data_IF_757488279026
#
_entry.id   IF_757488279026
#
_cell.length_a   1.000
_cell.length_b   1.000
_cell.length_c   1.000
_cell.angle_alpha   90.00
_cell.angle_beta   90.00
_cell.angle_gamma   90.00
#
_symmetry.space_group_name_H-M   'P 1'
#
loop_
_entity.id
_entity.type
_entity.pdbx_description
1 polymer ?
#
# COMPACT_ATOMS: atom_id res chain seq x y z
N UNK A 1 -3.98 7.85 -14.37
CA UNK A 1 -4.23 7.06 -13.09
C UNK A 1 -5.77 6.34 -13.69
N UNK A 2 -5.57 5.11 -13.45
CA UNK A 2 -6.82 4.39 -13.46
C UNK A 2 -7.26 3.38 -12.27
N UNK A 3 -8.80 3.62 -12.22
CA UNK A 3 -9.69 2.83 -11.36
C UNK A 3 -10.80 2.52 -11.88
N UNK A 4 -11.18 1.41 -11.43
CA UNK A 4 -12.66 0.77 -11.92
C UNK A 4 -14.03 2.44 -11.63
N UNK A 5 -14.67 2.32 -12.93
CA UNK A 5 -15.48 3.22 -12.59
C UNK A 5 -16.56 3.21 -11.36
N UNK A 6 -16.83 1.68 -10.93
CA UNK A 6 -17.76 2.20 -10.26
C UNK A 6 -17.27 1.69 -8.61
N UNK A 7 -15.85 2.50 -8.61
CA UNK A 7 -14.78 2.35 -7.51
C UNK A 7 -15.28 3.52 -6.37
N UNK A 8 -15.52 4.16 -5.22
CA UNK A 8 -16.00 5.27 -5.43
C UNK A 8 -14.72 5.67 -3.98
N UNK A 9 -14.78 4.33 -2.87
CA UNK A 9 -13.75 4.96 -1.82
C UNK A 9 -13.51 3.87 -1.37
N UNK A 10 -12.32 3.51 -0.69
CA UNK A 10 -11.94 2.24 -0.12
C UNK A 10 -11.70 2.69 1.49
N UNK A 11 -11.46 1.34 2.60
CA UNK A 11 -11.08 1.42 3.50
C UNK A 11 -10.27 0.40 3.73
N UNK A 12 -9.15 0.79 4.06
CA UNK A 12 -7.65 0.36 4.57
C UNK A 12 -7.27 -0.13 5.85
N UNK A 13 -7.83 -1.28 6.14
CA UNK A 13 -7.58 -1.80 7.87
C UNK A 13 -6.47 -3.13 7.76
N UNK A 14 -6.48 -3.70 8.75
CA UNK A 14 -5.55 -4.70 9.01
C UNK A 14 -6.30 -6.21 8.11
N UNK A 15 -5.42 -6.93 7.47
CA UNK A 15 -5.88 -8.03 7.00
C UNK A 15 -6.74 -9.27 7.74
N UNK A 16 -7.55 -9.93 7.30
CA UNK A 16 -8.43 -11.02 8.11
C UNK A 16 -7.34 -12.33 7.62
N UNK A 17 -6.56 -12.44 6.94
CA UNK A 17 -5.44 -13.46 6.32
C UNK A 17 -4.28 -13.25 6.69
N UNK A 18 -4.15 -14.72 7.78
CA UNK A 18 -2.67 -14.93 8.62
C UNK A 18 -1.48 -14.58 7.68
N UNK A 19 -1.32 -14.59 6.31
CA UNK A 19 -0.58 -13.81 5.68
C UNK A 19 -0.20 -12.87 4.57
N UNK A 20 -0.85 -11.80 4.99
CA UNK A 20 -1.29 -10.66 4.66
C UNK A 20 -1.12 -9.68 5.66
N UNK A 21 -0.65 -8.44 5.64
CA UNK A 21 -0.68 -7.17 6.58
C UNK A 21 -2.17 -6.27 6.73
N UNK A 22 -2.54 -5.88 5.57
CA UNK A 22 -3.45 -4.92 5.41
C UNK A 22 -4.63 -5.72 3.89
N UNK A 23 -5.34 -5.03 4.46
CA UNK A 23 -6.63 -5.41 3.32
C UNK A 23 -7.74 -4.33 2.78
N UNK A 24 -7.59 -3.84 1.38
CA UNK A 24 -8.47 -2.73 0.97
C UNK A 24 -9.59 -3.13 0.60
N UNK A 25 -10.87 -2.80 0.87
CA UNK A 25 -12.06 -3.16 0.90
C UNK A 25 -12.74 -1.62 -0.12
N UNK A 26 -13.04 -1.76 -1.19
CA UNK A 26 -13.49 -1.01 -2.23
C UNK A 26 -14.91 -1.13 -2.51
N UNK A 27 -15.56 0.32 -2.35
CA UNK A 27 -16.95 0.73 -1.98
C UNK A 27 -17.48 1.44 -3.20
N UNK A 28 -18.40 1.32 -3.34
CA UNK A 28 -19.20 1.98 -4.74
C UNK A 28 -19.81 3.29 -4.12
N UNK A 29 -20.47 4.25 -5.04
CA UNK A 29 -21.11 5.90 -4.72
C UNK A 29 -21.94 5.19 -3.19
N UNK A 30 -23.21 4.14 -3.48
CA UNK A 30 -23.60 3.54 -2.17
C UNK A 30 -23.22 3.01 -1.14
N UNK A 31 -22.15 3.24 -0.83
CA UNK A 31 -21.65 2.55 0.04
C UNK A 31 -21.48 1.17 0.12
N UNK A 32 -21.46 -0.17 -0.98
CA UNK A 32 -21.89 -1.04 -0.79
C UNK A 32 -20.68 -1.87 -1.28
N UNK A 33 -19.83 -2.66 -0.97
CA UNK A 33 -18.28 -3.33 -1.03
C UNK A 33 -18.57 -4.05 -2.33
N UNK A 34 -17.58 -3.23 -3.29
CA UNK A 34 -17.15 -4.17 -4.72
C UNK A 34 -16.57 -5.09 -4.50
N UNK A 35 -15.57 -5.14 -3.90
CA UNK A 35 -14.16 -6.34 -3.81
C UNK A 35 -13.43 -6.09 -2.40
N UNK A 36 -12.52 -7.02 -2.12
CA UNK A 36 -11.93 -6.06 -1.02
C UNK A 36 -10.30 -7.77 -1.75
N UNK A 37 -9.50 -6.46 -1.56
CA UNK A 37 -7.47 -6.78 -1.97
C UNK A 37 -7.12 -7.12 -0.92
N UNK A 38 -6.30 -8.17 -0.34
CA UNK A 38 -5.29 -8.56 0.86
C UNK A 38 -4.14 -8.36 0.22
N UNK A 39 -3.03 -7.48 0.55
CA UNK A 39 -1.87 -6.88 0.33
C UNK A 39 -0.68 -6.80 1.45
N UNK A 40 0.37 -7.06 0.62
CA UNK A 40 1.58 -6.64 2.32
C UNK A 40 1.89 -8.07 2.48
N UNK A 41 2.93 -8.61 2.18
CA UNK A 41 3.61 -9.99 2.93
C UNK A 41 3.48 -10.01 4.34
N UNK A 42 3.27 -10.97 5.23
CA UNK A 42 3.43 -10.52 7.31
C UNK A 42 4.86 -11.36 6.34
N UNK A 43 5.56 -10.67 7.76
CA UNK A 43 7.16 -11.00 8.05
C UNK A 43 7.62 -10.51 7.10
N UNK A 44 7.51 -9.91 5.79
CA UNK A 44 8.72 -8.94 5.51
C UNK A 44 8.51 -7.62 5.51
N UNK A 45 9.32 -6.61 5.16
CA UNK A 45 9.88 -5.13 5.30
C UNK A 45 9.26 -4.37 4.59
N UNK A 46 8.86 -3.41 4.85
CA UNK A 46 8.37 -2.22 3.81
C UNK A 46 8.67 -0.90 4.57
N UNK A 47 8.24 0.13 3.98
CA UNK A 47 8.94 1.49 3.77
C UNK A 47 8.78 1.92 5.39
N UNK A 48 7.22 1.48 6.06
CA UNK A 48 6.89 2.18 6.98
C UNK A 48 7.19 1.57 8.28
N UNK A 49 7.77 0.23 7.72
CA UNK A 49 8.37 -0.51 9.12
C UNK A 49 9.84 -0.45 9.49
N UNK A 50 10.38 -0.08 8.29
CA UNK A 50 11.91 0.30 8.65
C UNK A 50 11.98 1.31 8.75
N UNK A 51 11.21 2.23 8.91
CA UNK A 51 10.88 4.03 9.48
C UNK A 51 10.45 3.79 10.57
N UNK A 52 9.82 2.70 11.00
CA UNK A 52 9.24 3.07 12.44
C UNK A 52 9.97 2.33 13.48
N UNK A 53 10.24 3.33 14.59
CA UNK A 53 11.25 2.75 15.76
C UNK A 53 10.94 1.92 16.63
N UNK A 54 9.41 1.33 16.77
CA UNK A 54 8.75 0.50 17.19
C UNK A 54 8.81 -0.78 16.59
N UNK A 55 9.08 -0.46 15.27
CA UNK A 55 9.40 -1.62 14.47
C UNK A 55 10.87 -3.04 14.42
N UNK A 56 10.17 -4.18 14.39
CA UNK A 56 11.45 -5.12 14.88
C UNK A 56 12.14 -5.35 12.93
N UNK A 57 11.78 -4.36 12.26
CA UNK A 57 12.08 -3.93 11.06
C UNK A 57 13.27 -2.78 10.68
N UNK A 58 13.19 -2.12 11.78
CA UNK A 58 13.77 -0.71 11.56
C UNK A 58 14.77 -0.46 11.32
N UNK A 59 15.43 0.72 10.67
CA UNK A 59 16.85 0.74 10.09
C UNK A 59 16.89 2.30 10.25
N UNK A 60 17.95 2.74 11.29
CA UNK A 60 17.82 3.74 11.83
C UNK A 60 18.81 4.72 10.48
N UNK A 61 19.92 4.31 10.07
CA UNK A 61 20.66 4.75 9.18
C UNK A 61 19.56 5.41 7.69
N UNK A 62 19.38 6.84 7.70
CA UNK A 62 18.42 7.26 6.65
C UNK A 62 18.41 6.97 5.27
N UNK A 63 20.08 7.06 5.02
CA UNK A 63 20.26 6.16 3.66
C UNK A 63 20.41 5.14 3.37
N UNK A 64 19.99 4.27 4.17
CA UNK A 64 20.26 2.40 4.01
C UNK A 64 18.48 2.63 3.38
N UNK A 65 17.37 3.03 4.49
CA UNK A 65 15.99 2.95 4.37
C UNK A 65 15.86 3.46 2.59
N UNK A 66 16.67 4.44 2.51
CA UNK A 66 15.80 5.31 1.13
C UNK A 66 16.56 4.21 0.19
N UNK A 67 17.60 3.69 0.29
CA UNK A 67 18.17 2.47 -0.63
C UNK A 67 17.54 0.95 -0.69
N UNK A 68 16.88 0.46 0.38
CA UNK A 68 15.80 -0.81 0.61
C UNK A 68 14.66 -0.24 -0.09
N UNK A 69 13.90 1.15 0.07
CA UNK A 69 13.14 1.49 -1.06
C UNK A 69 13.30 1.47 -2.65
N UNK A 70 14.27 2.02 -2.80
CA UNK A 70 14.55 2.32 -4.51
C UNK A 70 14.82 0.57 -4.98
N UNK A 71 15.75 -0.09 -4.28
CA UNK A 71 16.04 -1.24 -4.41
C UNK A 71 14.50 -2.33 -4.74
N UNK A 72 13.52 -1.95 -4.17
CA UNK A 72 12.10 -2.77 -4.00
C UNK A 72 11.08 -1.91 -5.39
N UNK A 73 11.50 -0.73 -5.12
CA UNK A 73 10.46 -0.21 -6.46
C UNK A 73 11.69 -0.45 -7.93
N UNK A 74 12.58 -0.73 -7.92
CA UNK A 74 13.41 -1.01 -9.25
C UNK A 74 13.17 -2.63 -9.31
N UNK A 75 12.92 -3.23 -8.47
CA UNK A 75 12.55 -5.13 -8.49
C UNK A 75 10.98 -4.77 -8.95
N UNK A 76 10.51 -3.92 -8.37
CA UNK A 76 9.06 -4.17 -8.93
C UNK A 76 8.08 -3.14 -10.26
N UNK A 77 8.82 -2.31 -10.12
CA UNK A 77 7.81 -1.58 -11.64
C UNK A 77 8.00 -2.07 -13.08
N UNK A 78 8.99 -3.10 -12.93
CA UNK A 78 9.13 -3.94 -14.65
C UNK A 78 8.11 -4.92 -14.51
N UNK A 79 7.22 -5.20 -13.65
CA UNK A 79 5.97 -7.02 -13.41
C UNK A 79 4.88 -6.19 -13.02
N UNK A 80 4.67 -4.86 -12.32
CA UNK A 80 3.71 -4.93 -11.62
C UNK A 80 3.25 -3.05 -12.39
N UNK A 81 1.75 -3.12 -12.72
CA UNK A 81 0.64 -2.09 -13.24
C UNK A 81 0.92 -1.12 -12.03
N UNK A 82 1.49 -0.39 -11.55
CA UNK A 82 1.29 0.84 -10.53
C UNK A 82 -0.03 1.82 -10.95
N UNK A 83 -0.60 2.03 -12.35
CA UNK A 83 -1.31 2.92 -12.13
C UNK A 83 -3.03 2.57 -12.42
N UNK A 84 -3.14 1.36 -11.54
CA UNK A 84 -4.76 0.71 -11.58
C UNK A 84 -4.42 0.70 -9.91
N UNK A 85 -5.55 1.22 -9.42
CA UNK A 85 -5.95 1.13 -7.56
C UNK A 85 -6.25 -0.11 -7.64
N UNK A 86 -6.55 -1.08 -7.72
CA UNK A 86 -7.00 -2.27 -7.53
C UNK A 86 -6.48 -3.80 -7.56
N UNK A 87 -5.19 -3.64 -7.29
CA UNK A 87 -4.12 -4.59 -7.89
C UNK A 87 -3.21 -4.71 -6.17
N UNK A 88 -2.72 -5.67 -5.56
CA UNK A 88 -1.89 -5.95 -4.62
C UNK A 88 -0.55 -5.27 -5.21
N UNK A 89 -0.40 -5.04 -6.37
CA UNK A 89 0.82 -5.06 -6.52
C UNK A 89 0.45 -2.68 -6.47
N UNK A 90 -0.28 -2.49 -6.62
CA UNK A 90 -0.30 -1.01 -6.65
C UNK A 90 -0.49 -0.48 -5.37
N UNK A 91 -1.48 -1.24 -4.11
CA UNK A 91 -1.54 -1.16 -2.73
C UNK A 91 -0.39 -1.32 -2.13
N UNK A 92 0.42 -1.84 -2.27
CA UNK A 92 1.70 -2.12 -1.40
C UNK A 92 2.66 -1.34 -2.01
N UNK A 93 2.61 -0.57 -3.37
CA UNK A 93 3.83 0.24 -4.09
C UNK A 93 3.43 1.38 -3.26
N UNK A 94 1.98 2.15 -3.36
CA UNK A 94 1.21 3.01 -2.65
C UNK A 94 1.14 3.16 -1.22
N UNK A 95 1.02 2.46 -0.82
CA UNK A 95 0.32 2.64 0.98
C UNK A 95 1.80 2.04 1.90
N UNK A 96 2.90 0.90 1.24
CA UNK A 96 3.95 0.20 1.98
C UNK A 96 4.71 1.29 1.71
N UNK A 97 5.48 1.47 0.43
CA UNK A 97 6.21 2.03 -0.43
C UNK A 97 6.47 3.55 -0.32
N UNK A 98 5.57 4.39 -0.34
CA UNK A 98 5.31 5.64 -0.83
C UNK A 98 6.26 6.64 0.42
N UNK A 99 5.37 6.57 1.71
CA UNK A 99 6.10 7.42 2.19
C UNK A 99 6.70 6.72 4.08
N UNK A 100 7.59 6.79 4.45
CA UNK A 100 7.76 6.29 5.25
C UNK A 100 6.72 5.77 6.83
N UNK A 101 5.64 6.67 6.79
CA UNK A 101 4.25 6.63 7.93
C UNK A 101 3.11 6.17 7.25
N UNK A 102 2.70 4.97 7.89
CA UNK A 102 1.18 4.60 7.40
C UNK A 102 0.29 5.61 6.51
N UNK A 103 -0.37 5.77 7.43
CA UNK A 103 -1.44 6.87 7.38
C UNK A 103 -1.18 7.74 5.98
N UNK A 104 -0.31 8.87 5.84
CA UNK A 104 0.23 9.58 5.05
C UNK A 104 0.54 8.99 3.45
N UNK A 105 0.79 7.45 3.34
CA UNK A 105 0.93 6.69 2.56
C UNK A 105 -0.88 6.58 2.27
N UNK A 106 -1.58 6.34 2.65
CA UNK A 106 -2.99 6.10 2.59
C UNK A 106 -3.64 7.23 2.14
N UNK A 107 -3.73 8.58 2.36
CA UNK A 107 -4.00 9.42 2.02
C UNK A 107 -3.38 10.18 0.71
N UNK A 108 -2.28 9.47 0.34
CA UNK A 108 -1.34 9.79 -0.84
C UNK A 108 -1.82 8.98 -1.84
N UNK A 109 -2.09 7.40 -1.25
CA UNK A 109 -2.72 6.62 -2.36
C UNK A 109 -4.11 7.24 -2.76
N UNK A 110 -5.14 7.63 -2.09
CA UNK A 110 -6.80 7.93 -2.06
C UNK A 110 -6.54 9.29 -3.22
N UNK A 111 -6.03 9.95 -2.87
CA UNK A 111 -5.66 11.52 -3.32
C UNK A 111 -5.09 10.82 -4.79
N UNK A 112 -4.60 10.17 -5.39
CA UNK A 112 -3.39 9.74 -6.46
C UNK A 112 -4.82 8.99 -7.40
N UNK A 113 -5.40 8.22 -6.87
CA UNK A 113 -6.59 7.32 -7.35
C UNK A 113 -7.99 8.11 -7.24
N UNK A 114 -8.11 9.35 -6.79
CA UNK A 114 -9.47 10.12 -6.59
C UNK A 114 -10.59 9.23 -5.52
N UNK A 115 -9.74 8.34 -4.56
CA UNK A 115 -10.86 8.05 -3.62
C UNK A 115 -11.07 8.53 -2.73
N UNK A 116 -11.87 8.26 -2.08
CA UNK A 116 -12.57 8.56 -0.86
C UNK A 116 -12.31 7.56 0.37
#
# INVERSE_FOLDING_TARGET
MVKDKNIDSVDIIPSTRKDKKLMAIFKNKDKKKIKAIHFGAKGYRDYTLISNKNSPFYIENVDKRNSVRTLYIDRHKKRENWNESDNAGSLSRWVLWEKPNLQPSIDFYKKKFNLK
#
